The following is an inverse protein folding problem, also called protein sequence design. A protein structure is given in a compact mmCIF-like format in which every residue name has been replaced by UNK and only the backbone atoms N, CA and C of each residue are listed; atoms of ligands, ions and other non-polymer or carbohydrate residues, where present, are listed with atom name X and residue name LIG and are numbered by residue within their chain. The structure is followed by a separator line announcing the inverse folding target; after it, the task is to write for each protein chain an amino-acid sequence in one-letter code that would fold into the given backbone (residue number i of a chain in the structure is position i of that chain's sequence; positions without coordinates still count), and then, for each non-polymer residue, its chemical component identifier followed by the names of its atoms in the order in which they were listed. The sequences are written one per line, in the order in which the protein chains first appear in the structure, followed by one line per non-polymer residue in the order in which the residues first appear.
data_IF_831067315917
#
_entry.id   IF_831067315917
#
_cell.length_a   1.000
_cell.length_b   1.000
_cell.length_c   1.000
_cell.angle_alpha   90.00
_cell.angle_beta   90.00
_cell.angle_gamma   90.00
#
_symmetry.space_group_name_H-M   'P 1'
#
loop_
_entity.id
_entity.type
_entity.pdbx_description
1 polymer ?
#
# COMPACT_ATOMS: atom_id res chain seq x y z
N UNK A 1 1.73 18.64 1.67
CA UNK A 1 0.88 17.19 2.15
C UNK A 1 2.06 15.64 2.05
N UNK A 2 2.39 15.43 0.39
CA UNK A 2 3.47 14.57 0.41
C UNK A 2 5.31 15.04 1.03
N UNK A 3 5.35 16.01 1.39
CA UNK A 3 6.76 16.16 1.86
C UNK A 3 6.89 15.63 3.68
N UNK A 4 5.55 16.34 4.48
CA UNK A 4 5.06 15.66 5.34
C UNK A 4 5.11 14.49 5.47
N UNK A 5 4.45 13.80 4.94
CA UNK A 5 4.10 12.25 4.90
C UNK A 5 5.66 11.55 4.90
N UNK A 6 6.97 11.94 4.30
CA UNK A 6 7.99 11.65 4.30
C UNK A 6 8.60 12.05 5.22
N UNK A 7 8.42 13.11 5.60
CA UNK A 7 9.40 13.18 6.62
C UNK A 7 8.99 12.43 8.08
N UNK A 8 7.67 12.90 8.09
CA UNK A 8 7.32 11.43 9.36
C UNK A 8 7.76 10.23 9.07
N UNK A 9 7.85 9.43 7.62
CA UNK A 9 8.12 8.18 7.53
C UNK A 9 9.79 8.29 7.66
N UNK A 10 10.47 9.28 7.10
CA UNK A 10 12.03 9.38 7.59
C UNK A 10 12.08 9.40 9.22
N UNK A 11 11.46 10.26 10.07
CA UNK A 11 11.49 10.52 11.12
C UNK A 11 11.18 9.44 11.96
N UNK A 12 10.15 8.34 11.99
CA UNK A 12 9.99 7.07 11.95
C UNK A 12 10.88 5.88 11.89
N UNK A 13 11.30 5.76 11.00
CA UNK A 13 12.36 4.97 10.34
C UNK A 13 13.74 5.40 11.26
N UNK A 14 14.33 6.77 11.17
CA UNK A 14 15.67 6.99 12.08
C UNK A 14 15.73 6.34 13.31
N UNK A 15 14.98 6.91 14.15
CA UNK A 15 14.37 6.66 15.47
C UNK A 15 14.41 5.26 15.62
N UNK A 16 13.77 3.98 14.70
CA UNK A 16 13.94 2.90 14.77
C UNK A 16 15.22 2.17 14.49
N UNK A 17 16.19 2.54 13.59
CA UNK A 17 17.31 2.65 13.23
C UNK A 17 18.41 3.03 14.41
N UNK A 18 18.68 4.37 14.43
CA UNK A 18 19.17 4.24 16.27
C UNK A 18 18.93 3.55 17.33
N UNK A 19 18.07 2.50 17.59
CA UNK A 19 17.47 1.58 18.39
C UNK A 19 17.94 -0.29 17.90
N UNK A 20 18.46 0.13 16.43
CA UNK A 20 18.75 -1.28 16.38
C UNK A 20 17.69 -2.04 15.55
N UNK A 21 16.50 -1.25 15.74
CA UNK A 21 14.85 -2.39 14.98
C UNK A 21 14.39 -2.09 14.13
N UNK A 22 14.39 -2.97 12.89
CA UNK A 22 14.11 -3.23 11.50
C UNK A 22 12.59 -2.44 11.41
N UNK A 23 12.53 -1.77 10.29
CA UNK A 23 11.14 -1.28 9.78
C UNK A 23 10.75 -1.58 9.04
N UNK A 24 9.55 -2.21 9.26
CA UNK A 24 8.88 -3.08 7.87
C UNK A 24 7.70 -2.06 7.38
N UNK A 25 7.88 -1.50 6.00
CA UNK A 25 6.42 -0.90 5.99
C UNK A 25 5.88 -1.81 4.53
N UNK A 26 4.40 -1.77 5.26
CA UNK A 26 3.65 -2.98 4.25
C UNK A 26 3.16 -1.91 3.21
N UNK A 27 3.40 -1.91 2.14
CA UNK A 27 2.66 -1.08 0.85
C UNK A 27 2.58 -2.28 -0.59
N UNK A 28 1.45 -1.82 -1.38
CA UNK A 28 1.65 -2.51 -2.64
C UNK A 28 2.84 -2.84 -3.52
N UNK A 29 2.97 -4.18 -4.28
CA UNK A 29 4.05 -4.25 -4.37
C UNK A 29 4.66 -3.13 -5.60
N UNK A 30 3.46 -2.90 -6.38
CA UNK A 30 3.07 -1.64 -7.68
C UNK A 30 2.96 -0.45 -7.14
N UNK A 31 3.07 0.81 -7.31
CA UNK A 31 2.91 1.89 -7.23
C UNK A 31 3.19 2.51 -6.00
N UNK A 32 2.83 2.28 -4.89
CA UNK A 32 2.66 2.62 -3.60
C UNK A 32 4.79 2.17 -2.91
N UNK A 33 4.71 1.29 -3.32
CA UNK A 33 6.25 0.51 -2.93
C UNK A 33 7.49 1.94 -3.59
N UNK A 34 7.23 1.86 -4.87
CA UNK A 34 7.96 2.86 -5.66
C UNK A 34 7.91 4.24 -5.19
N UNK A 35 6.54 4.85 -4.61
CA UNK A 35 6.67 5.54 -4.67
C UNK A 35 6.74 6.36 -2.86
N UNK A 36 6.90 5.24 -2.19
CA UNK A 36 7.83 5.02 -1.16
C UNK A 36 9.73 5.51 -0.98
N UNK A 37 10.02 4.10 -2.10
CA UNK A 37 11.43 4.41 -2.16
C UNK A 37 11.79 5.71 -2.44
N UNK A 38 10.72 6.33 -3.84
CA UNK A 38 11.11 7.53 -3.88
C UNK A 38 11.29 8.67 -2.82
N UNK A 39 10.70 8.61 -2.17
CA UNK A 39 10.34 10.12 -1.32
C UNK A 39 11.47 9.62 0.45
N UNK A 40 11.66 8.43 0.35
CA UNK A 40 12.24 8.26 2.13
C UNK A 40 13.78 8.48 1.93
N UNK A 41 14.59 8.94 2.63
CA UNK A 41 15.89 9.31 2.92
C UNK A 41 17.04 7.82 2.59
N UNK A 42 18.06 7.45 1.85
CA UNK A 42 18.53 6.32 1.78
C UNK A 42 19.69 6.69 2.93
N UNK A 43 20.35 7.42 2.74
CA UNK A 43 21.25 7.62 4.06
C UNK A 43 21.25 7.16 5.14
N UNK A 44 19.72 7.24 5.36
CA UNK A 44 18.88 6.60 7.23
C UNK A 44 19.93 5.26 7.62
N UNK A 45 19.78 3.91 6.68
CA UNK A 45 19.84 2.77 6.76
C UNK A 45 19.58 2.12 5.48
N UNK A 46 20.09 0.88 5.68
CA UNK A 46 20.10 -0.05 4.24
C UNK A 46 18.54 -0.38 4.16
N UNK A 47 18.12 -0.67 2.98
CA UNK A 47 16.35 -0.50 2.20
C UNK A 47 16.95 -1.73 1.35
N UNK A 48 15.56 -3.08 2.07
CA UNK A 48 15.54 -4.00 1.41
C UNK A 48 14.11 -4.29 0.95
N UNK A 49 13.55 -5.38 0.23
CA UNK A 49 12.49 -5.24 -0.47
C UNK A 49 12.09 -6.06 -0.40
N UNK A 50 10.58 -7.13 -0.67
CA UNK A 50 9.81 -8.34 -0.68
C UNK A 50 10.50 -8.56 -2.34
N UNK A 51 10.38 -9.90 -2.09
CA UNK A 51 10.80 -10.58 -4.23
C UNK A 51 9.43 -10.03 -4.78
N UNK A 52 8.37 -9.71 -4.19
CA UNK A 52 7.33 -8.85 -5.18
C UNK A 52 7.70 -7.70 -5.67
N UNK A 53 7.95 -7.06 -4.90
CA UNK A 53 8.38 -5.34 -4.56
C UNK A 53 9.98 -5.07 -5.62
N UNK A 54 10.68 -6.13 -5.35
CA UNK A 54 11.68 -6.47 -5.57
C UNK A 54 11.71 -6.45 -7.80
N UNK A 55 10.77 -7.27 -7.89
CA UNK A 55 10.60 -7.64 -9.15
C UNK A 55 10.07 -6.19 -10.11
N UNK A 56 9.03 -5.68 -9.80
CA UNK A 56 8.74 -4.26 -10.30
C UNK A 56 9.64 -3.60 -10.26
N UNK A 57 10.69 -3.46 -9.02
CA UNK A 57 11.59 -2.43 -8.81
C UNK A 57 12.81 -2.79 -9.96
N UNK A 58 12.83 -3.86 -10.33
CA UNK A 58 13.81 -4.28 -11.62
C UNK A 58 13.34 -3.72 -12.64
N UNK A 59 12.17 -3.76 -12.80
CA UNK A 59 11.75 -3.18 -14.40
C UNK A 59 12.22 -1.80 -14.37
N UNK A 60 11.50 -1.07 -13.14
CA UNK A 60 12.06 0.65 -13.22
C UNK A 60 13.08 0.84 -13.24
N UNK A 61 14.40 -0.08 -12.87
CA UNK A 61 15.56 0.46 -12.79
C UNK A 61 15.92 -0.10 -14.53
N UNK A 62 15.53 -0.82 -15.57
CA UNK A 62 15.84 -0.63 -16.85
C UNK A 62 15.14 0.80 -17.84
N UNK A 63 14.68 1.44 -16.72
CA UNK A 63 13.64 2.62 -17.21
C UNK A 63 14.72 3.97 -16.89
N UNK A 64 14.42 5.43 -17.04
CA UNK A 64 15.05 6.34 -16.71
C UNK A 64 14.42 6.90 -15.28
N UNK A 65 14.21 5.71 -14.45
CA UNK A 65 13.17 6.55 -12.94
C UNK A 65 14.34 6.01 -12.29
N UNK A 66 14.72 6.79 -11.32
CA UNK A 66 15.61 6.71 -10.59
C UNK A 66 15.03 6.17 -9.08
N UNK A 67 15.10 5.05 -8.76
CA UNK A 67 14.83 4.59 -7.24
C UNK A 67 16.33 4.47 -6.45
N UNK A 68 16.22 4.61 -5.18
CA UNK A 68 17.31 4.19 -4.25
C UNK A 68 17.75 2.61 -4.31
N UNK A 69 19.09 2.72 -4.45
CA UNK A 69 19.42 1.14 -4.21
C UNK A 69 18.99 0.37 -2.82
N UNK A 70 18.11 -0.90 -3.72
CA UNK A 70 17.77 -1.44 -2.60
C UNK A 70 18.28 -3.51 -2.43
N UNK A 71 18.10 -3.93 -1.79
CA UNK A 71 18.70 -5.27 -1.59
C UNK A 71 17.27 -6.43 -1.63
N UNK A 72 17.51 -7.42 -1.92
CA UNK A 72 16.34 -8.53 -2.27
C UNK A 72 16.45 -8.95 -0.32
N UNK A 73 15.24 -8.65 0.50
CA UNK A 73 14.74 -9.20 1.67
C UNK A 73 14.49 -10.87 1.21
N UNK A 74 15.56 -11.84 0.80
CA UNK A 74 15.37 -13.04 0.37
C UNK A 74 16.13 -14.11 1.76
N UNK A 75 16.67 -14.74 0.78
CA UNK A 75 17.29 -15.87 1.54
C UNK A 75 18.52 -15.91 2.58
N UNK A 76 18.64 -13.92 3.47
CA UNK A 76 19.23 -13.64 4.33
C UNK A 76 18.73 -14.71 5.50
N UNK A 77 19.39 -15.97 5.82
CA UNK A 77 19.07 -16.46 6.69
C UNK A 77 19.86 -15.81 8.04
N UNK A 78 19.32 -16.05 9.35
CA UNK A 78 19.11 -15.74 10.65
C UNK A 78 20.55 -15.70 11.03
N UNK A 79 21.53 -14.83 10.12
CA UNK A 79 23.20 -14.79 9.84
C UNK A 79 23.06 -13.44 8.63
N UNK A 80 22.04 -12.82 8.57
CA UNK A 80 21.96 -11.31 8.08
C UNK A 80 21.35 -10.37 8.98
N UNK A 81 22.21 -9.27 9.11
CA UNK A 81 22.04 -8.07 10.00
C UNK A 81 21.11 -7.58 9.43
N UNK A 82 20.07 -7.27 10.17
CA UNK A 82 18.97 -6.67 9.87
C UNK A 82 18.75 -5.43 10.63
N UNK A 83 19.67 -4.64 11.33
CA UNK A 83 19.43 -3.86 12.47
C UNK A 83 19.51 -2.38 11.92
N UNK A 84 18.86 -2.38 12.59
CA UNK A 84 17.98 -0.43 11.74
C UNK A 84 17.79 -0.50 10.36
N UNK A 85 17.53 -1.42 8.96
CA UNK A 85 16.99 -1.45 8.33
C UNK A 85 15.38 -1.05 8.55
N UNK A 86 15.13 -0.67 6.60
CA UNK A 86 13.64 -0.35 6.75
C UNK A 86 13.60 -1.96 5.24
N UNK A 87 12.53 -2.42 5.48
CA UNK A 87 12.21 -2.84 4.32
C UNK A 87 10.77 -2.77 3.96
N UNK A 88 10.50 -2.81 2.99
CA UNK A 88 9.26 -3.24 2.23
C UNK A 88 8.82 -3.96 1.60
N UNK A 89 7.38 -4.30 1.91
CA UNK A 89 6.44 -5.89 1.85
C UNK A 89 5.33 -5.25 1.67
N UNK A 90 4.79 -6.40 0.64
CA UNK A 90 3.11 -6.59 -0.05
C UNK A 90 2.20 -6.84 1.63
N UNK A 91 1.14 -6.16 1.75
CA UNK A 91 0.45 -6.75 2.91
C UNK A 91 0.05 -8.11 3.06
N UNK A 92 0.20 -8.86 2.26
CA UNK A 92 -0.09 -10.35 2.19
C UNK A 92 1.37 -10.48 2.75
N UNK A 93 2.46 -10.17 3.11
CA UNK A 93 3.50 -10.83 3.89
C UNK A 93 3.60 -10.80 5.68
N UNK A 94 2.23 -10.08 5.94
CA UNK A 94 1.96 -9.77 7.43
C UNK A 94 1.86 -11.23 8.44
N UNK A 95 2.35 -10.96 9.30
CA UNK A 95 1.78 -12.46 9.81
C UNK A 95 2.04 -13.92 9.35
N UNK A 96 2.81 -13.67 8.30
CA UNK A 96 3.87 -14.51 7.53
C UNK A 96 5.09 -15.32 8.38
N UNK A 97 5.85 -16.77 8.25
CA UNK A 97 6.93 -16.63 8.60
C UNK A 97 7.90 -16.54 8.55
N UNK A 98 8.00 -15.94 6.66
CA UNK A 98 9.06 -14.59 6.24
C UNK A 98 9.58 -13.55 7.39
N UNK A 99 8.25 -13.08 8.41
CA UNK A 99 8.77 -12.26 9.11
C UNK A 99 9.37 -12.40 10.11
N UNK A 100 9.78 -13.70 10.77
CA UNK A 100 10.63 -14.39 11.89
C UNK A 100 12.02 -13.56 11.79
N UNK A 101 12.60 -13.49 10.46
CA UNK A 101 13.74 -13.32 10.19
C UNK A 101 14.17 -11.66 10.62
N UNK A 102 13.07 -11.04 10.59
CA UNK A 102 13.22 -9.59 11.33
C UNK A 102 13.48 -9.62 12.98
N UNK A 103 13.23 -10.48 13.78
CA UNK A 103 13.41 -10.39 15.00
C UNK A 103 11.55 -9.61 15.43
N UNK A 104 11.94 -8.58 16.08
CA UNK A 104 10.82 -7.85 16.80
C UNK A 104 10.65 -6.50 15.94
N UNK A 105 10.19 -6.55 14.83
CA UNK A 105 10.19 -5.19 13.61
C UNK A 105 9.26 -4.44 14.09
N UNK A 106 9.54 -2.74 13.91
CA UNK A 106 8.44 -2.07 14.04
C UNK A 106 7.55 -2.04 12.71
N UNK A 107 6.30 -2.17 12.56
CA UNK A 107 5.16 -2.47 11.60
C UNK A 107 4.39 -1.61 10.96
N UNK A 108 4.33 -0.87 9.99
CA UNK A 108 4.15 0.34 9.10
C UNK A 108 3.06 0.05 8.15
N UNK A 109 2.09 0.52 7.83
CA UNK A 109 1.00 -0.18 6.81
C UNK A 109 0.73 1.54 6.19
N UNK A 110 1.37 1.53 4.75
CA UNK A 110 1.06 2.44 3.98
C UNK A 110 0.07 2.45 3.22
N UNK A 111 -1.60 3.10 3.34
CA UNK A 111 -2.92 3.23 2.32
C UNK A 111 -3.58 3.88 2.94
N UNK A 112 -4.16 4.49 1.77
CA UNK A 112 -5.60 5.44 2.23
C UNK A 112 -6.45 5.25 3.44
N UNK A 113 -6.47 4.18 3.33
CA UNK A 113 -7.37 3.60 4.29
C UNK A 113 -6.47 3.33 5.70
N UNK A 114 -5.67 3.83 6.12
CA UNK A 114 -4.71 4.40 7.25
C UNK A 114 -5.93 5.49 7.69
N UNK A 115 -6.49 6.42 7.31
CA UNK A 115 -7.55 7.36 7.59
C UNK A 115 -8.28 7.07 8.35
N UNK A 116 -8.68 5.59 8.12
CA UNK A 116 -10.40 5.10 8.67
C UNK A 116 -9.71 4.47 10.24
N UNK A 117 -10.27 4.73 11.52
CA UNK A 117 -10.21 4.24 12.79
C UNK A 117 -10.39 2.44 13.04
N UNK A 118 -10.97 2.07 11.84
CA UNK A 118 -11.67 0.67 11.39
C UNK A 118 -10.53 0.07 11.04
N UNK A 119 -9.79 0.45 10.22
CA UNK A 119 -8.95 -0.26 8.99
C UNK A 119 -7.50 -0.79 10.00
N UNK A 120 -6.88 0.79 10.47
CA UNK A 120 -6.00 0.98 11.05
C UNK A 120 -5.86 -0.63 12.48
N UNK A 121 -7.01 -0.04 13.21
CA UNK A 121 -7.35 -1.30 14.58
C UNK A 121 -7.09 -3.27 13.74
N UNK A 122 -8.18 -3.26 13.33
CA UNK A 122 -8.00 -4.39 12.33
C UNK A 122 -6.73 -5.35 12.21
N UNK A 123 -5.74 -4.40 11.06
CA UNK A 123 -4.43 -4.81 11.03
C UNK A 123 -3.44 -5.38 11.73
N UNK A 124 -3.74 -4.59 13.31
CA UNK A 124 -2.85 -4.86 14.01
C UNK A 124 -1.00 -4.40 13.68
N UNK A 125 -0.63 -3.33 13.33
CA UNK A 125 0.38 -2.77 12.90
C UNK A 125 0.84 -1.52 13.99
N UNK A 126 2.03 -1.28 13.84
CA UNK A 126 2.04 0.15 15.05
C UNK A 126 2.11 1.20 14.21
N UNK A 127 2.69 1.36 13.38
CA UNK A 127 1.91 2.64 12.47
C UNK A 127 1.01 2.79 11.65
N UNK A 128 0.53 3.76 11.06
CA UNK A 128 -0.52 4.12 9.61
C UNK A 128 0.44 5.10 9.08
N UNK A 129 0.69 4.84 7.72
CA UNK A 129 1.10 6.03 6.85
C UNK A 129 0.11 6.16 5.68
N UNK A 130 -0.86 7.69 6.13
CA UNK A 130 -1.81 7.89 5.09
C UNK A 130 -1.40 7.64 3.53
N UNK A 131 -1.44 6.77 2.79
CA UNK A 131 -0.88 6.98 1.31
C UNK A 131 -1.72 6.80 -0.13
N UNK A 132 -2.39 7.50 -0.75
CA UNK A 132 -3.92 7.04 -1.80
C UNK A 132 -2.79 7.34 -3.23
N UNK A 133 -3.08 6.66 -4.10
CA UNK A 133 -2.83 6.91 -5.49
C UNK A 133 -3.72 7.11 -6.27
N UNK A 134 -5.02 7.18 -5.53
CA UNK A 134 -6.13 7.54 -6.45
C UNK A 134 -6.31 9.47 -5.98
N UNK A 135 -6.78 10.13 -6.93
CA UNK A 135 -7.33 11.30 -7.02
C UNK A 135 -8.41 11.30 -5.52
N UNK A 136 -8.14 13.02 -5.26
CA UNK A 136 -9.01 13.09 -4.29
C UNK A 136 -9.88 13.94 -4.70
N UNK A 137 -11.31 14.27 -4.16
CA UNK A 137 -12.54 14.98 -4.25
C UNK A 137 -12.20 16.34 -4.98
N UNK A 138 -11.33 16.73 -4.97
CA UNK A 138 -10.85 18.05 -5.74
C UNK A 138 -10.10 17.80 -6.65
N UNK A 139 -9.22 16.78 -6.95
CA UNK A 139 -8.39 16.63 -7.98
C UNK A 139 -9.49 15.86 -8.69
N UNK A 140 -10.37 15.37 -8.49
CA UNK A 140 -11.44 14.77 -9.24
C UNK A 140 -12.02 15.32 -9.84
N UNK A 141 -13.00 17.16 -9.28
CA UNK A 141 -13.59 17.69 -9.52
C UNK A 141 -12.37 18.43 -10.61
N UNK A 142 -11.38 18.95 -10.70
CA UNK A 142 -10.66 19.90 -11.37
C UNK A 142 -10.65 18.45 -12.78
N UNK A 143 -9.95 17.09 -12.56
CA UNK A 143 -10.23 16.31 -14.02
C UNK A 143 -11.29 16.36 -14.70
N UNK A 144 -12.37 16.48 -14.18
CA UNK A 144 -14.21 16.61 -14.77
C UNK A 144 -14.12 17.97 -14.86
N UNK A 145 -13.43 18.99 -14.73
CA UNK A 145 -14.18 20.29 -15.09
C UNK A 145 -13.01 20.26 -16.23
N UNK A 146 -11.73 20.07 -16.45
CA UNK A 146 -10.91 20.13 -17.34
C UNK A 146 -11.20 19.03 -18.91
N UNK A 147 -12.05 18.14 -18.54
CA UNK A 147 -13.01 17.51 -19.61
C UNK A 147 -13.69 18.28 -20.49
N UNK A 148 -14.33 19.02 -19.95
CA UNK A 148 -15.50 20.01 -20.86
C UNK A 148 -16.67 18.78 -21.29
N UNK A 149 -16.18 17.77 -20.50
CA UNK A 149 -17.44 16.60 -20.95
C UNK A 149 -19.01 16.76 -20.25
N UNK A 150 -19.95 16.94 -21.61
CA UNK A 150 -21.10 16.78 -21.55
C UNK A 150 -21.68 16.01 -20.54
N UNK A 151 -21.27 14.88 -20.45
CA UNK A 151 -22.35 13.63 -19.62
C UNK A 151 -20.92 13.16 -18.72
N UNK A 152 -20.66 12.75 -17.31
CA UNK A 152 -20.18 12.14 -16.36
C UNK A 152 -20.54 11.10 -16.12
N UNK A 153 -19.62 10.16 -16.06
CA UNK A 153 -20.08 8.13 -16.00
C UNK A 153 -19.00 7.97 -15.21
N UNK A 154 -19.55 7.80 -13.46
CA UNK A 154 -18.95 7.49 -12.51
C UNK A 154 -18.43 6.21 -12.09
N UNK A 155 -17.60 5.40 -12.28
CA UNK A 155 -17.07 4.04 -11.60
C UNK A 155 -16.28 3.59 -10.52
N UNK A 156 -16.26 2.45 -9.61
CA UNK A 156 -15.87 2.45 -8.50
C UNK A 156 -15.64 2.81 -7.54
N UNK A 157 -15.81 2.58 -6.26
CA UNK A 157 -16.18 3.21 -4.95
C UNK A 157 -17.35 3.40 -4.79
N UNK A 158 -17.92 4.97 -4.33
CA UNK A 158 -19.30 5.30 -3.70
C UNK A 158 -19.47 6.24 -4.80
N UNK A 159 -20.20 6.41 -6.05
CA UNK A 159 -20.51 7.01 -6.90
C UNK A 159 -21.63 7.71 -7.00
N UNK A 160 -22.73 6.72 -5.98
CA UNK A 160 -23.57 8.01 -5.67
C UNK A 160 -23.76 9.43 -5.36
N UNK A 161 -22.65 9.61 -4.54
CA UNK A 161 -22.32 11.35 -3.68
C UNK A 161 -21.50 12.01 -4.94
N UNK A 162 -20.66 11.01 -5.51
CA UNK A 162 -20.31 12.45 -6.75
C UNK A 162 -21.75 12.51 -8.31
N UNK A 163 -22.09 11.63 -7.95
CA UNK A 163 -23.24 11.97 -9.21
C UNK A 163 -24.51 12.41 -8.82
N UNK A 164 -24.37 12.96 -7.45
CA UNK A 164 -25.71 13.70 -7.23
C UNK A 164 -25.25 15.11 -7.02
N UNK A 165 -23.60 15.38 -6.21
CA UNK A 165 -23.24 16.82 -6.67
C UNK A 165 -23.35 17.22 -7.67
N UNK A 166 -22.30 16.45 -8.87
CA UNK A 166 -22.64 16.82 -10.21
C UNK A 166 -24.07 17.44 -10.70
N UNK A 167 -24.92 16.60 -10.54
CA UNK A 167 -26.25 16.93 -11.30
C UNK A 167 -27.03 17.83 -10.06
N UNK A 168 -26.46 18.26 -9.16
CA UNK A 168 -27.07 19.56 -8.12
C UNK A 168 -26.56 20.75 -9.07
N UNK A 169 -25.14 20.83 -9.39
CA UNK A 169 -24.89 21.22 -10.52
C UNK A 169 -24.61 21.60 -12.04
N UNK A 170 -25.46 20.87 -12.10
CA UNK A 170 -26.30 21.12 -13.53
C UNK A 170 -25.44 20.53 -14.75
N UNK A 171 -24.93 19.40 -14.20
CA UNK A 171 -24.00 18.21 -14.85
C UNK A 171 -24.91 16.95 -15.14
N UNK A 172 -24.94 16.82 -16.30
CA UNK A 172 -25.69 14.92 -16.43
C UNK A 172 -24.54 14.71 -15.82
N UNK A 173 -25.21 13.26 -14.95
CA UNK A 173 -23.95 12.76 -13.98
C UNK A 173 -24.78 10.80 -13.78
N UNK A 174 -24.17 10.27 -14.37
CA UNK A 174 -25.25 8.91 -13.78
C UNK A 174 -23.70 7.58 -12.84
N UNK A 175 -24.26 6.59 -12.19
CA UNK A 175 -23.21 5.86 -11.90
C UNK A 175 -23.16 4.67 -13.20
N UNK A 176 -21.65 3.82 -13.63
CA UNK A 176 -21.71 2.97 -14.52
C UNK A 176 -21.81 2.07 -13.45
N UNK A 177 -22.98 1.16 -14.39
CA UNK A 177 -22.89 -0.67 -13.72
C UNK A 177 -21.29 -1.23 -14.54
N UNK A 178 -20.86 -1.92 -14.12
CA UNK A 178 -19.64 -2.89 -14.60
C UNK A 178 -19.81 -4.19 -14.47
N UNK A 179 -19.67 -5.05 -15.09
CA UNK A 179 -19.04 -6.39 -15.01
C UNK A 179 -18.16 -6.60 -13.79
N UNK A 180 -17.50 -5.73 -13.91
CA UNK A 180 -16.11 -5.71 -13.09
C UNK A 180 -16.90 -5.24 -11.67
N UNK A 181 -16.65 -6.14 -10.54
CA UNK A 181 -16.86 -6.07 -9.27
C UNK A 181 -15.32 -5.13 -8.89
N UNK A 182 -14.77 -4.29 -8.33
CA UNK A 182 -13.51 -3.56 -8.51
C UNK A 182 -12.59 -4.29 -7.36
N UNK A 183 -11.66 -3.35 -7.50
CA UNK A 183 -10.47 -4.21 -5.78
C UNK A 183 -11.52 -4.88 -4.77
N UNK A 184 -11.21 -5.93 -4.30
CA UNK A 184 -11.80 -6.14 -3.00
C UNK A 184 -11.17 -5.07 -2.10
N UNK A 185 -12.03 -4.27 -1.06
CA UNK A 185 -12.05 -3.33 0.13
C UNK A 185 -10.29 -4.26 0.80
N UNK A 186 -9.60 -3.71 1.11
CA UNK A 186 -8.85 -3.63 1.78
C UNK A 186 -8.79 -4.41 3.25
N UNK A 187 -10.47 -4.35 3.47
CA UNK A 187 -10.79 -4.81 4.86
C UNK A 187 -11.31 -6.73 4.21
N UNK A 188 -11.21 -7.22 3.16
CA UNK A 188 -11.31 -8.19 2.60
C UNK A 188 -10.36 -9.49 2.31
N UNK A 189 -9.54 -8.79 2.19
CA UNK A 189 -7.96 -9.59 2.16
C UNK A 189 -8.20 -10.59 3.75
N UNK A 190 -8.42 -10.07 4.45
CA UNK A 190 -8.58 -10.96 5.84
C UNK A 190 -9.49 -12.13 5.52
N UNK A 191 -11.16 -12.01 4.66
CA UNK A 191 -11.83 -12.38 4.71
C UNK A 191 -11.37 -14.01 3.77
N UNK A 192 -10.74 -14.01 2.21
CA UNK A 192 -10.48 -14.50 1.19
C UNK A 192 -9.43 -15.62 2.00
N UNK A 193 -8.87 -15.69 2.59
CA UNK A 193 -7.90 -16.58 3.53
C UNK A 193 -8.51 -17.44 4.73
N UNK A 194 -9.77 -17.05 4.97
CA UNK A 194 -10.60 -18.17 5.51
C UNK A 194 -10.97 -18.81 4.74
N UNK A 195 -12.12 -18.50 3.80
CA UNK A 195 -12.85 -19.37 2.93
C UNK A 195 -11.98 -20.37 2.55
N UNK A 196 -10.48 -20.34 1.44
CA UNK A 196 -9.65 -20.97 0.92
C UNK A 196 -9.45 -22.33 1.72
N UNK A 197 -9.52 -21.88 3.65
CA UNK A 197 -8.80 -23.06 4.23
C UNK A 197 -9.71 -23.67 4.50
N UNK A 198 -11.41 -23.32 4.30
CA UNK A 198 -12.38 -24.43 4.82
C UNK A 198 -12.58 -25.63 3.43
N UNK A 199 -12.61 -24.83 2.20
CA UNK A 199 -13.05 -25.87 1.14
C UNK A 199 -11.76 -26.74 0.94
N UNK A 200 -10.90 -26.69 1.39
CA UNK A 200 -9.47 -27.89 1.25
C UNK A 200 -9.69 -28.96 2.11
N UNK A 201 -11.41 -29.16 3.65
CA UNK A 201 -10.67 -29.87 4.52
C UNK A 201 -12.07 -30.95 4.23
N UNK A 202 -12.61 -30.78 3.02
CA UNK A 202 -14.09 -31.69 2.85
C UNK A 202 -13.77 -32.88 2.10
N UNK A 203 -12.60 -32.61 1.21
CA UNK A 203 -12.77 -33.70 -0.06
C UNK A 203 -11.37 -34.64 0.55
N UNK A 204 -11.54 -35.70 1.35
CA UNK A 204 -10.60 -36.88 1.79
C UNK A 204 -10.84 -37.84 2.93
N UNK A 205 -12.32 -38.29 2.76
CA UNK A 205 -12.62 -39.48 3.23
C UNK A 205 -13.38 -40.07 2.63
N UNK A 206 -13.58 -40.95 1.68
CA UNK A 206 -14.48 -42.01 1.01
C UNK A 206 -13.36 -43.28 0.42
#
# INVERSE_FOLDING_TARGET
PPAELFADMNSWWRMNAERGRVSIVFAYALGKAQRILAGIDPSIAPIYCHGAVERVNADYRNTDIALPKTKYAGRGGAKQDWKGALVIAPPSSLGTPWMRKFGQPATAFASGWMLIRGTRRRRAVERGFIMSDHADWLGLLGAIDATGAERILATHGQTGPMCRFLRDRGIDADSLQTEYVGERDDSEIDSADEADSVELSEEGEA
#
